data_IF_730402880003
#
_entry.id   IF_730402880003
#
_cell.length_a   1.000
_cell.length_b   1.000
_cell.length_c   1.000
_cell.angle_alpha   90.00
_cell.angle_beta   90.00
_cell.angle_gamma   90.00
#
_symmetry.space_group_name_H-M   'P 1'
#
loop_
_entity.id
_entity.type
_entity.pdbx_description
1 polymer ?
#
# COMPACT_ATOMS: atom_id res chain seq x y z
N UNK A 1 16.59 -2.14 10.47
CA UNK A 1 15.33 -1.52 11.34
C UNK A 1 14.61 -0.60 10.30
N UNK A 2 13.57 -0.92 9.70
CA UNK A 2 13.15 0.00 8.83
C UNK A 2 12.04 0.87 9.27
N UNK A 3 12.35 2.12 9.17
CA UNK A 3 11.71 3.23 10.18
C UNK A 3 10.44 3.48 9.59
N UNK A 4 10.12 3.30 8.22
CA UNK A 4 9.06 3.82 7.59
C UNK A 4 7.09 3.80 8.25
N UNK A 5 6.11 3.64 8.44
CA UNK A 5 5.23 4.05 8.57
C UNK A 5 4.70 2.47 8.01
N UNK A 6 4.62 1.74 9.00
CA UNK A 6 3.52 0.74 8.51
C UNK A 6 1.86 1.15 8.56
N UNK A 7 1.18 0.79 7.69
CA UNK A 7 -0.11 0.34 7.71
C UNK A 7 -0.72 -0.83 8.82
N UNK A 8 -1.93 -0.63 9.13
CA UNK A 8 -2.51 -1.56 9.75
C UNK A 8 -2.46 -3.69 8.81
N UNK A 9 -2.25 -4.80 8.87
CA UNK A 9 -2.62 -5.77 8.31
C UNK A 9 -3.78 -6.27 7.76
N UNK A 10 -4.13 -6.75 6.82
CA UNK A 10 -5.39 -6.71 6.32
C UNK A 10 -5.93 -7.78 7.13
N UNK A 11 -5.18 -8.59 7.36
CA UNK A 11 -5.18 -9.67 8.75
C UNK A 11 -5.68 -9.42 9.87
N UNK A 12 -5.42 -8.13 10.43
CA UNK A 12 -5.88 -7.96 11.96
C UNK A 12 -7.22 -7.92 12.59
N UNK A 13 -7.80 -8.35 13.44
CA UNK A 13 -8.72 -8.88 13.81
C UNK A 13 -9.19 -7.49 13.89
N UNK A 14 -10.49 -7.23 13.72
CA UNK A 14 -11.74 -6.14 13.97
C UNK A 14 -12.76 -6.27 14.44
N UNK A 15 -13.48 -5.52 15.24
CA UNK A 15 -14.75 -5.53 15.94
C UNK A 15 -15.87 -6.39 15.29
N UNK A 16 -16.22 -5.53 14.05
CA UNK A 16 -16.92 -5.97 12.81
C UNK A 16 -16.14 -5.49 12.03
N UNK A 17 -15.38 -6.45 10.89
CA UNK A 17 -15.78 -7.60 10.69
C UNK A 17 -14.29 -8.56 11.44
N UNK A 18 -14.79 -9.86 11.30
CA UNK A 18 -13.24 -10.07 11.97
C UNK A 18 -12.03 -9.76 11.18
N UNK A 19 -11.61 -10.24 10.21
CA UNK A 19 -10.65 -9.53 9.53
C UNK A 19 -10.98 -8.41 8.04
N UNK A 20 -10.30 -7.36 8.12
CA UNK A 20 -10.86 -6.12 6.90
C UNK A 20 -10.59 -7.09 5.47
N UNK A 21 -9.56 -7.84 5.20
CA UNK A 21 -9.57 -8.97 3.51
C UNK A 21 -10.72 -9.13 3.63
N UNK A 22 -11.92 -10.05 4.48
CA UNK A 22 -13.17 -10.14 4.48
C UNK A 22 -13.93 -9.34 3.82
N UNK A 23 -13.83 -7.89 3.79
CA UNK A 23 -14.36 -7.02 2.91
C UNK A 23 -14.00 -7.36 1.29
N UNK A 24 -13.21 -7.72 1.31
CA UNK A 24 -12.50 -7.55 -0.56
C UNK A 24 -12.42 -8.93 -0.83
N UNK A 25 -13.27 -8.59 -1.85
CA UNK A 25 -13.42 -10.35 -2.94
C UNK A 25 -12.26 -10.43 -3.51
N UNK A 26 -11.89 -12.07 -3.62
CA UNK A 26 -11.13 -12.71 -3.88
C UNK A 26 -10.46 -12.64 -5.32
N UNK A 27 -11.25 -11.93 -5.80
CA UNK A 27 -11.66 -11.27 -7.47
C UNK A 27 -11.10 -10.01 -7.91
N UNK A 28 -11.01 -9.24 -6.49
CA UNK A 28 -10.66 -8.03 -6.81
C UNK A 28 -9.00 -7.46 -7.02
N UNK A 29 -8.40 -7.10 -8.25
CA UNK A 29 -7.55 -6.44 -8.79
C UNK A 29 -6.90 -6.00 -7.31
N UNK A 30 -6.95 -5.58 -6.29
CA UNK A 30 -6.33 -5.07 -5.12
C UNK A 30 -5.73 -5.99 -4.85
N UNK A 31 -5.71 -7.48 -4.81
CA UNK A 31 -4.88 -8.49 -4.40
C UNK A 31 -3.83 -8.82 -5.92
N UNK A 32 -4.44 -8.74 -6.85
CA UNK A 32 -2.92 -8.91 -7.77
C UNK A 32 -1.97 -7.69 -7.67
N UNK A 33 -3.07 -6.48 -7.60
CA UNK A 33 -1.34 -4.99 -7.59
C UNK A 33 -0.55 -5.78 -6.18
N UNK A 34 -1.32 -5.75 -4.86
CA UNK A 34 -0.39 -6.39 -3.87
C UNK A 34 0.71 -7.25 -3.94
N UNK A 35 0.63 -8.15 -4.65
CA UNK A 35 1.79 -9.43 -5.15
C UNK A 35 2.61 -8.70 -6.13
N UNK A 36 1.80 -7.95 -7.08
CA UNK A 36 2.77 -7.59 -8.23
C UNK A 36 3.88 -6.34 -7.74
N UNK A 37 3.35 -5.75 -6.50
CA UNK A 37 4.45 -4.57 -5.96
C UNK A 37 5.20 -4.92 -5.09
N UNK A 38 4.90 -6.19 -4.87
CA UNK A 38 5.78 -6.41 -3.42
C UNK A 38 6.82 -7.12 -4.17
N UNK A 39 6.78 -8.10 -4.86
CA UNK A 39 7.51 -8.48 -5.85
C UNK A 39 8.73 -7.72 -6.49
N UNK A 40 8.30 -6.25 -6.66
CA UNK A 40 9.14 -5.83 -7.51
C UNK A 40 10.68 -4.97 -6.19
N UNK A 41 11.91 -5.05 -6.25
CA UNK A 41 12.81 -4.56 -6.14
C UNK A 41 12.59 -2.68 -6.76
N UNK A 42 11.71 -1.66 -5.54
CA UNK A 42 12.28 -0.51 -6.02
C UNK A 42 13.47 -0.07 -5.94
N UNK A 43 13.93 -0.22 -5.03
CA UNK A 43 15.44 0.16 -4.94
C UNK A 43 16.52 -0.13 -6.63
N UNK A 44 16.55 -1.14 -6.79
CA UNK A 44 16.73 -1.82 -8.78
C UNK A 44 16.02 -0.24 -8.93
N UNK A 45 14.94 -0.14 -9.59
CA UNK A 45 13.85 0.13 -10.00
C UNK A 45 14.58 2.07 -10.08
N UNK A 46 15.04 2.30 -8.81
CA UNK A 46 15.45 3.41 -8.64
C UNK A 46 14.53 4.68 -7.79
N UNK A 47 13.36 4.00 -7.06
CA UNK A 47 12.67 4.65 -7.03
C UNK A 47 13.93 5.49 -4.99
N UNK A 48 13.27 6.50 -5.09
CA UNK A 48 13.74 7.50 -3.62
C UNK A 48 13.02 7.28 -2.75
N UNK A 49 13.81 7.23 -1.56
CA UNK A 49 13.40 7.02 -0.54
C UNK A 49 12.91 5.44 0.14
N UNK A 50 13.31 4.54 -0.68
CA UNK A 50 13.16 3.11 -0.09
C UNK A 50 13.76 3.07 0.91
N UNK A 51 14.81 3.37 1.48
CA UNK A 51 15.67 3.45 2.75
C UNK A 51 15.52 4.51 3.66
N UNK A 52 14.50 4.14 4.79
CA UNK A 52 13.94 5.15 5.78
C UNK A 52 15.28 6.63 6.48
N UNK A 53 15.08 7.41 6.17
CA UNK A 53 16.08 8.78 6.59
C UNK A 53 16.01 8.92 7.79
N UNK A 54 17.00 9.23 8.49
CA UNK A 54 17.33 9.48 9.99
C UNK A 54 16.54 10.56 10.56
N UNK A 55 15.05 10.85 10.19
CA UNK A 55 14.29 12.01 10.88
C UNK A 55 13.41 11.77 11.52
N UNK A 56 12.67 12.52 12.79
CA UNK A 56 11.65 12.25 13.42
C UNK A 56 10.62 11.72 13.28
N UNK A 57 10.11 12.24 12.45
CA UNK A 57 9.42 11.43 11.85
C UNK A 57 8.91 10.49 10.57
N UNK A 58 9.22 9.06 10.43
CA UNK A 58 9.40 8.21 9.09
C UNK A 58 8.36 8.62 7.96
N UNK A 59 8.55 8.37 7.14
CA UNK A 59 7.69 8.54 5.88
C UNK A 59 7.14 7.36 5.63
N UNK A 60 6.41 7.27 4.74
CA UNK A 60 5.52 6.05 3.98
C UNK A 60 6.33 5.45 3.07
N UNK A 61 6.61 4.05 3.26
CA UNK A 61 7.14 3.54 2.24
C UNK A 61 6.70 3.71 0.33
N UNK A 62 7.77 3.68 -0.10
CA UNK A 62 7.59 3.70 -1.56
C UNK A 62 6.36 2.69 -1.89
N UNK A 63 6.60 1.24 -1.79
CA UNK A 63 5.88 0.65 -2.20
C UNK A 63 4.29 0.96 -1.62
N UNK A 64 4.37 1.23 -0.72
CA UNK A 64 2.54 1.67 -0.15
C UNK A 64 2.11 2.62 -0.86
N UNK A 65 2.69 3.34 -1.25
CA UNK A 65 2.22 4.52 -2.00
C UNK A 65 1.57 4.37 -3.56
N UNK A 66 2.58 3.36 -4.06
CA UNK A 66 2.85 2.95 -4.99
C UNK A 66 1.68 2.04 -5.87
N UNK A 67 1.34 0.45 -4.35
CA UNK A 67 0.06 0.34 -4.77
C UNK A 67 -0.84 1.61 -4.85
N UNK A 68 -1.33 2.28 -4.02
CA UNK A 68 -2.13 3.39 -4.08
C UNK A 68 -2.32 3.84 -5.54
N UNK A 69 -1.20 4.37 -5.71
CA UNK A 69 -0.78 4.91 -7.72
C UNK A 69 -2.01 4.03 -8.33
N UNK A 70 -1.27 2.56 -8.09
CA UNK A 70 -1.41 1.94 -9.34
C UNK A 70 -3.22 1.38 -9.21
N UNK A 71 -3.98 1.48 -7.87
CA UNK A 71 -4.99 1.06 -7.76
C UNK A 71 -5.78 2.28 -8.55
N UNK A 72 -5.59 3.60 -7.93
CA UNK A 72 -6.29 4.67 -8.37
C UNK A 72 -6.25 4.75 -10.11
N UNK A 73 -4.98 4.78 -10.96
CA UNK A 73 -4.67 4.59 -12.39
C UNK A 73 -5.84 3.31 -12.81
N UNK A 74 -5.82 2.20 -12.08
CA UNK A 74 -6.45 1.01 -13.12
C UNK A 74 -8.50 1.11 -12.58
N UNK A 75 -8.42 2.07 -12.14
CA UNK A 75 -9.72 2.34 -11.49
C UNK A 75 -10.08 3.71 -12.20
N UNK A 76 -9.11 4.34 -13.31
CA UNK A 76 -9.20 6.12 -13.37
C UNK A 76 -9.57 6.88 -12.68
N UNK A 77 -9.20 6.52 -11.23
CA UNK A 77 -9.24 7.62 -9.93
C UNK A 77 -8.08 8.58 -10.07
N UNK A 78 -8.68 10.15 -10.35
CA UNK A 78 -7.36 10.82 -10.87
C UNK A 78 -7.36 11.74 -10.14
N UNK A 79 -8.48 11.62 -8.78
CA UNK A 79 -8.24 12.76 -7.42
C UNK A 79 -7.87 11.47 -6.69
N UNK A 80 -6.95 11.76 -5.92
CA UNK A 80 -6.54 11.03 -4.29
C UNK A 80 -7.34 11.29 -3.09
N UNK A 81 -8.53 12.53 -3.35
CA UNK A 81 -9.64 12.46 -2.69
C UNK A 81 -10.75 11.84 -2.83
N UNK A 82 -10.61 11.01 -4.28
CA UNK A 82 -11.79 10.03 -4.56
C UNK A 82 -11.68 8.58 -4.40
N UNK A 83 -10.18 8.55 -4.26
CA UNK A 83 -9.26 7.11 -3.41
C UNK A 83 -9.86 6.98 -1.69
N UNK A 84 -10.29 8.04 -1.25
CA UNK A 84 -10.62 7.77 0.22
C UNK A 84 -12.07 7.56 0.40
N UNK A 85 -13.11 7.52 -0.70
CA UNK A 85 -14.32 6.74 -0.11
C UNK A 85 -14.43 5.73 -0.62
#
# INVERSE_FOLDING_TARGET
MSRHIKGLTGSQATLFPEILDDFVSKENPVRVIGVFVDELDLEFLGFKGVKAKNKARPGYHPTTLFKIYIYGYLNRIQSTRCLER
#
